data_IF_563027500025
#
_entry.id   IF_563027500025
#
_cell.length_a   1.000
_cell.length_b   1.000
_cell.length_c   1.000
_cell.angle_alpha   90.00
_cell.angle_beta   90.00
_cell.angle_gamma   90.00
#
_symmetry.space_group_name_H-M   'P 1'
#
loop_
_entity.id
_entity.type
_entity.pdbx_description
1 polymer ?
#
# COMPACT_ATOMS: atom_id res chain seq x y z
N UNK A 1 15.72 7.99 8.74
CA UNK A 1 15.84 6.60 8.36
C UNK A 1 15.47 6.47 6.97
N UNK A 2 16.35 5.99 5.72
CA UNK A 2 15.73 6.25 4.70
C UNK A 2 15.19 4.96 4.08
N UNK A 3 14.26 4.64 3.15
CA UNK A 3 13.55 3.61 2.84
C UNK A 3 13.19 4.11 1.12
N UNK A 4 13.50 2.97 0.55
CA UNK A 4 13.43 2.66 -1.10
C UNK A 4 12.45 1.70 -1.22
N UNK A 5 11.04 2.17 -2.08
CA UNK A 5 10.45 1.14 -2.12
C UNK A 5 10.03 1.65 -3.90
N UNK A 6 8.77 0.51 -3.88
CA UNK A 6 8.02 -0.25 -5.47
C UNK A 6 7.10 0.02 -5.30
N UNK A 7 6.11 0.46 -6.05
CA UNK A 7 4.77 0.21 -5.57
C UNK A 7 4.09 0.16 -6.69
N UNK A 8 3.45 -1.32 -7.23
CA UNK A 8 2.75 -1.94 -7.89
C UNK A 8 1.28 -1.33 -7.78
N UNK A 9 0.21 -0.87 -8.68
CA UNK A 9 -1.12 -1.21 -8.22
C UNK A 9 -1.75 -1.30 -9.65
N UNK A 10 -3.27 -2.26 -9.59
CA UNK A 10 -3.84 -2.28 -11.19
C UNK A 10 -4.71 -1.26 -10.93
N UNK A 11 -4.94 -0.75 -11.87
CA UNK A 11 -6.02 0.54 -11.89
C UNK A 11 -6.66 0.13 -13.28
N UNK A 12 -8.67 0.21 -12.72
CA UNK A 12 -9.48 0.31 -14.48
C UNK A 12 -9.60 0.99 -14.63
N UNK A 13 -9.68 1.77 -15.60
CA UNK A 13 -10.26 2.74 -16.58
C UNK A 13 -11.27 2.63 -17.04
N UNK A 14 -12.43 3.15 -16.18
CA UNK A 14 -14.10 2.93 -16.61
C UNK A 14 -14.15 4.30 -17.41
N UNK A 15 -13.21 5.42 -18.11
CA UNK A 15 -13.81 6.11 -18.83
C UNK A 15 -12.25 6.87 -19.78
N UNK A 16 -12.21 7.45 -21.30
CA UNK A 16 -11.01 7.06 -21.51
C UNK A 16 -10.62 8.61 -21.18
N UNK A 17 -9.14 8.50 -20.48
CA UNK A 17 -8.69 9.39 -20.00
C UNK A 17 -6.86 9.23 -20.13
N UNK A 18 -6.38 10.80 -20.43
CA UNK A 18 -4.83 10.96 -20.59
C UNK A 18 -3.93 11.41 -19.73
N UNK A 19 -4.82 11.40 -18.46
CA UNK A 19 -4.36 11.51 -16.88
C UNK A 19 -4.33 10.99 -15.84
N UNK A 20 -3.47 10.52 -14.90
CA UNK A 20 -3.94 10.18 -13.68
C UNK A 20 -3.02 11.04 -12.86
N UNK A 21 -4.64 10.99 -11.43
CA UNK A 21 -3.68 11.76 -10.34
C UNK A 21 -3.73 10.85 -8.94
N UNK A 22 -3.03 11.28 -8.34
CA UNK A 22 -2.49 9.75 -7.21
C UNK A 22 -2.06 11.04 -6.33
N UNK A 23 -2.02 10.53 -4.86
CA UNK A 23 -1.72 11.05 -4.10
C UNK A 23 -0.45 10.39 -3.97
N UNK A 24 0.49 11.88 -3.35
CA UNK A 24 1.95 11.76 -2.91
C UNK A 24 2.50 12.89 -2.08
N UNK A 25 3.19 12.73 -1.18
CA UNK A 25 3.60 13.73 -0.33
C UNK A 25 4.87 13.44 0.28
N UNK A 26 5.92 14.42 -0.15
CA UNK A 26 7.33 14.18 0.34
C UNK A 26 7.81 12.90 0.01
N UNK A 27 7.23 12.45 -0.87
CA UNK A 27 8.39 11.15 -1.98
C UNK A 27 9.16 11.82 -3.03
N UNK A 28 10.20 11.07 -3.21
CA UNK A 28 10.59 11.54 -4.09
C UNK A 28 10.51 10.13 -5.52
N UNK A 29 9.77 10.23 -6.55
CA UNK A 29 9.34 9.63 -7.39
C UNK A 29 10.66 9.29 -8.70
N UNK A 30 11.58 8.42 -8.23
CA UNK A 30 12.75 8.67 -9.53
C UNK A 30 12.19 7.52 -10.74
N UNK A 31 10.70 6.99 -11.31
CA UNK A 31 10.48 6.31 -11.94
C UNK A 31 8.81 5.69 -12.02
N UNK A 32 8.77 5.56 -13.15
CA UNK A 32 7.20 5.71 -13.58
C UNK A 32 6.34 4.99 -14.52
N UNK A 33 6.16 3.86 -14.48
CA UNK A 33 6.03 2.87 -15.79
C UNK A 33 4.45 2.49 -15.30
N UNK A 34 4.05 2.81 -17.02
CA UNK A 34 2.54 2.26 -16.99
C UNK A 34 2.47 1.35 -17.70
N UNK A 35 1.66 0.23 -17.20
CA UNK A 35 1.72 -1.01 -18.27
C UNK A 35 0.11 -1.43 -18.58
N UNK A 36 -0.25 -2.12 -19.94
CA UNK A 36 -1.37 -2.40 -20.33
C UNK A 36 -1.43 -3.79 -19.40
N UNK A 37 -2.83 -4.87 -19.65
CA UNK A 37 -3.11 -5.86 -18.76
C UNK A 37 -2.26 -7.22 -19.83
N UNK A 38 -1.07 -7.10 -21.12
CA UNK A 38 -0.01 -7.57 -21.71
C UNK A 38 1.11 -7.10 -21.39
N UNK A 39 1.20 -6.14 -20.60
CA UNK A 39 2.60 -5.72 -20.45
C UNK A 39 3.39 -4.89 -20.75
N UNK A 40 2.65 -4.10 -21.98
CA UNK A 40 3.13 -3.40 -22.87
C UNK A 40 2.88 -2.27 -22.45
N UNK A 41 4.22 -0.91 -22.51
CA UNK A 41 3.99 0.02 -21.99
C UNK A 41 2.97 0.78 -22.62
N UNK A 42 2.26 1.75 -22.16
CA UNK A 42 1.50 2.77 -22.32
C UNK A 42 2.06 4.16 -22.24
N UNK A 43 2.16 5.47 -23.28
CA UNK A 43 2.67 6.56 -23.20
C UNK A 43 1.84 7.37 -22.05
N UNK A 44 2.55 7.65 -21.05
CA UNK A 44 1.48 8.69 -19.97
C UNK A 44 2.09 10.23 -20.14
N UNK A 45 0.72 11.09 -20.49
CA UNK A 45 0.83 12.29 -20.80
C UNK A 45 0.93 12.88 -19.53
N UNK A 46 0.67 12.84 -18.40
CA UNK A 46 1.26 13.29 -17.37
C UNK A 46 1.15 12.61 -15.69
N UNK A 47 1.22 13.00 -14.36
CA UNK A 47 1.14 12.72 -13.33
C UNK A 47 0.46 13.53 -12.84
N UNK A 48 -0.42 13.72 -11.75
CA UNK A 48 -0.51 15.09 -11.21
C UNK A 48 -0.72 14.76 -9.88
N UNK A 49 -0.50 15.15 -9.02
CA UNK A 49 0.07 14.53 -7.52
C UNK A 49 -0.65 15.38 -6.19
N UNK A 50 -2.14 15.82 -6.41
CA UNK A 50 -2.96 16.58 -5.09
C UNK A 50 -2.61 15.85 -3.97
N UNK A 51 -2.31 16.37 -2.77
CA UNK A 51 -2.22 16.02 -1.83
C UNK A 51 -3.38 15.76 -0.98
N UNK A 52 -4.47 14.86 -0.97
CA UNK A 52 -5.40 14.84 0.16
C UNK A 52 -5.17 14.00 1.48
N UNK A 53 -5.11 14.88 2.21
CA UNK A 53 -4.52 14.15 3.87
C UNK A 53 -5.33 14.68 4.90
N UNK A 54 -6.80 14.47 4.58
CA UNK A 54 -7.43 14.89 5.63
C UNK A 54 -8.68 13.71 6.19
N UNK A 55 -8.97 13.47 7.54
CA UNK A 55 -9.49 12.50 8.10
C UNK A 55 -10.97 13.03 8.05
N UNK A 56 -11.07 14.24 8.10
CA UNK A 56 -12.54 14.92 8.21
C UNK A 56 -13.53 14.70 7.17
N UNK A 57 -13.12 14.00 6.43
CA UNK A 57 -14.43 14.07 5.07
C UNK A 57 -14.09 12.82 4.83
N UNK A 58 -14.09 11.73 5.28
CA UNK A 58 -14.38 10.12 4.81
C UNK A 58 -15.80 9.86 6.16
N UNK A 59 -15.94 10.29 7.20
CA UNK A 59 -17.10 9.83 8.19
C UNK A 59 -18.50 10.99 7.70
N UNK A 60 -19.00 11.73 6.51
CA UNK A 60 -20.15 11.76 6.21
C UNK A 60 -20.52 11.22 5.10
N UNK A 61 -21.21 9.77 5.15
CA UNK A 61 -22.11 9.34 3.67
C UNK A 61 -22.75 10.34 3.15
N UNK A 62 -21.89 11.11 2.34
CA UNK A 62 -22.49 12.40 1.38
C UNK A 62 -22.72 11.06 0.27
N UNK A 63 -23.65 10.90 -0.72
CA UNK A 63 -24.09 10.43 -1.80
C UNK A 63 -23.47 11.51 -2.90
N UNK A 64 -22.03 11.60 -2.47
CA UNK A 64 -21.42 12.65 -3.67
C UNK A 64 -21.80 12.47 -5.21
N UNK A 65 -22.66 12.86 -5.68
CA UNK A 65 -22.62 12.77 -6.86
C UNK A 65 -21.81 13.77 -7.61
N UNK A 66 -20.74 13.58 -8.04
CA UNK A 66 -19.84 14.72 -8.63
C UNK A 66 -19.67 14.54 -10.29
N UNK A 67 -20.82 15.20 -10.84
CA UNK A 67 -20.53 15.62 -11.88
C UNK A 67 -19.62 16.33 -12.11
N UNK A 68 -18.91 16.48 -12.39
CA UNK A 68 -16.80 17.25 -13.06
C UNK A 68 -17.62 17.64 -14.28
N UNK A 69 -17.80 19.01 -14.06
CA UNK A 69 -17.88 20.03 -14.72
C UNK A 69 -16.64 20.31 -15.43
N UNK A 70 -15.61 19.30 -15.85
CA UNK A 70 -14.78 19.60 -16.78
C UNK A 70 -14.14 18.31 -17.54
N UNK A 71 -13.73 17.83 -18.22
CA UNK A 71 -14.18 16.56 -19.80
C UNK A 71 -12.74 15.99 -19.65
N UNK A 72 -11.67 16.00 -18.75
CA UNK A 72 -10.46 15.82 -19.15
C UNK A 72 -9.49 14.93 -17.68
N UNK A 73 -10.03 14.64 -16.90
CA UNK A 73 -9.14 13.98 -15.89
C UNK A 73 -10.31 12.99 -15.05
N UNK A 74 -9.60 11.69 -15.23
CA UNK A 74 -10.65 10.95 -13.69
C UNK A 74 -9.23 10.79 -12.38
N UNK A 75 -10.14 11.17 -11.62
CA UNK A 75 -9.77 11.04 -9.97
C UNK A 75 -9.86 9.91 -9.76
N UNK A 76 -9.18 8.92 -9.63
CA UNK A 76 -8.85 7.38 -8.86
C UNK A 76 -9.35 7.53 -7.73
N UNK A 77 -10.71 7.74 -7.10
CA UNK A 77 -10.67 7.33 -5.37
C UNK A 77 -10.22 5.61 -5.70
N UNK A 78 -9.00 5.11 -4.83
CA UNK A 78 -8.86 4.53 -4.35
C UNK A 78 -9.34 3.72 -3.16
N UNK A 79 -10.61 3.62 -3.73
CA UNK A 79 -11.78 2.92 -2.69
C UNK A 79 -11.93 1.49 -2.09
N UNK A 80 -10.45 1.47 -1.24
CA UNK A 80 -10.39 -0.48 -1.04
C UNK A 80 -9.77 -1.29 -2.26
N UNK A 81 -9.16 -1.79 -1.51
CA UNK A 81 -7.89 -2.46 -2.28
C UNK A 81 -7.22 -3.67 -1.46
N UNK A 82 -6.76 -4.38 -2.15
CA UNK A 82 -5.67 -5.55 -1.47
C UNK A 82 -4.27 -5.60 -1.60
N UNK A 83 -4.10 -5.01 -0.41
CA UNK A 83 -2.26 -5.11 -0.40
C UNK A 83 -1.49 -5.92 -0.24
N UNK A 84 -0.43 -6.22 -0.95
CA UNK A 84 0.75 -7.45 -0.65
C UNK A 84 1.69 -6.88 -0.18
N UNK A 85 2.06 -6.96 0.83
CA UNK A 85 3.28 -6.12 1.51
C UNK A 85 4.11 -6.91 1.36
N UNK A 86 5.93 -6.93 0.54
CA UNK A 86 7.37 -7.59 0.68
C UNK A 86 7.70 -6.03 1.53
N UNK A 87 8.91 -6.98 2.56
CA UNK A 87 9.96 -6.27 3.49
C UNK A 87 11.16 -6.88 3.14
N UNK A 88 11.90 -5.92 2.90
CA UNK A 88 13.51 -6.42 2.99
C UNK A 88 14.26 -5.87 4.29
N UNK A 89 14.36 -6.67 5.26
CA UNK A 89 15.27 -6.01 6.60
C UNK A 89 16.52 -7.07 6.96
N UNK A 90 17.03 -5.82 7.71
CA UNK A 90 18.41 -6.84 8.44
C UNK A 90 17.72 -7.91 9.46
N UNK A 91 18.24 -8.94 8.98
CA UNK A 91 18.17 -10.18 9.91
C UNK A 91 18.32 -10.20 11.53
N UNK A 92 18.77 -9.18 11.90
CA UNK A 92 18.79 -9.15 13.51
C UNK A 92 17.10 -8.58 13.51
N UNK A 93 16.52 -7.81 12.72
CA UNK A 93 15.04 -7.41 13.06
C UNK A 93 14.19 -8.39 12.66
N UNK A 94 12.95 -7.75 13.37
CA UNK A 94 11.08 -8.44 13.17
C UNK A 94 10.38 -7.70 12.63
N UNK A 95 10.40 -8.17 11.62
CA UNK A 95 9.56 -7.29 10.53
C UNK A 95 7.94 -7.59 10.60
N UNK A 96 7.12 -6.85 11.37
CA UNK A 96 5.19 -6.95 11.26
C UNK A 96 4.95 -5.93 9.95
N UNK A 97 3.91 -6.53 9.68
CA UNK A 97 2.78 -6.12 8.42
C UNK A 97 0.90 -6.22 9.28
N UNK A 98 0.11 -5.81 8.84
CA UNK A 98 -1.44 -6.18 8.98
C UNK A 98 -1.65 -7.56 8.67
N UNK A 99 -0.85 -8.84 8.12
CA UNK A 99 -1.21 -9.80 8.02
C UNK A 99 -0.07 -10.56 8.53
N UNK A 100 -0.07 -12.08 8.37
CA UNK A 100 1.00 -12.94 9.08
C UNK A 100 1.53 -13.40 7.78
N UNK A 101 2.95 -13.32 8.34
CA UNK A 101 4.25 -14.13 7.18
C UNK A 101 3.77 -15.25 5.98
N UNK A 102 3.59 -15.05 4.93
CA UNK A 102 3.85 -16.45 4.23
C UNK A 102 5.02 -16.93 3.85
N UNK A 103 5.93 -15.98 3.96
CA UNK A 103 7.64 -16.69 2.96
C UNK A 103 8.43 -15.68 3.76
N UNK A 104 9.35 -16.71 4.19
CA UNK A 104 10.88 -15.98 4.78
C UNK A 104 12.06 -16.30 3.95
N UNK A 105 12.30 -15.53 3.23
CA UNK A 105 13.76 -15.60 2.54
C UNK A 105 15.22 -15.33 2.67
N UNK A 106 15.83 -15.61 2.81
CA UNK A 106 17.23 -15.28 3.59
C UNK A 106 18.15 -14.53 2.65
N UNK A 107 18.57 -13.38 2.52
CA UNK A 107 18.99 -12.86 0.95
C UNK A 107 20.63 -12.97 1.85
N UNK A 108 21.87 -12.37 0.67
CA UNK A 108 22.77 -12.31 1.34
C UNK A 108 23.04 -11.45 2.08
N UNK A 109 24.23 -11.21 2.87
CA UNK A 109 25.04 -9.90 3.71
C UNK A 109 24.27 -9.48 5.15
N UNK A 110 23.43 -10.36 5.79
CA UNK A 110 22.29 -10.51 6.75
C UNK A 110 21.34 -9.41 6.54
N UNK A 111 20.33 -9.77 5.64
CA UNK A 111 19.41 -9.40 5.33
C UNK A 111 18.32 -10.82 4.84
N UNK A 112 17.18 -10.40 5.30
CA UNK A 112 16.02 -11.00 4.95
C UNK A 112 14.76 -10.28 4.17
N UNK A 113 14.25 -11.39 3.29
CA UNK A 113 13.02 -10.91 2.72
C UNK A 113 11.82 -11.12 3.12
N UNK A 114 10.84 -10.96 3.64
CA UNK A 114 9.57 -11.41 4.09
C UNK A 114 8.37 -10.80 2.82
N UNK A 115 7.55 -11.88 3.01
CA UNK A 115 6.34 -11.75 2.19
C UNK A 115 5.24 -12.33 2.73
N UNK A 116 4.27 -10.95 3.21
CA UNK A 116 3.02 -11.09 3.94
C UNK A 116 2.56 -11.24 2.89
N UNK A 117 0.82 -12.40 3.26
CA UNK A 117 -0.33 -12.54 3.30
C UNK A 117 -1.28 -11.30 2.32
N UNK A 118 -2.16 -11.69 1.49
CA UNK A 118 -2.11 -10.30 0.80
C UNK A 118 -3.53 -9.71 1.69
N UNK A 119 -3.94 -8.93 1.75
CA UNK A 119 -4.68 -8.56 2.88
C UNK A 119 -6.20 -8.44 1.97
N UNK A 120 -7.25 -8.62 3.10
CA UNK A 120 -8.64 -8.38 2.60
C UNK A 120 -8.82 -6.70 1.94
N UNK A 121 -9.99 -6.50 1.38
CA UNK A 121 -10.39 -5.25 1.14
C UNK A 121 -10.42 -4.34 2.06
N UNK A 122 -9.34 -3.19 1.71
CA UNK A 122 -8.97 -2.28 3.31
C UNK A 122 -8.83 -0.69 2.62
N UNK A 123 -8.93 0.01 3.27
CA UNK A 123 -8.78 1.44 2.73
C UNK A 123 -6.91 1.37 3.20
N UNK A 124 -6.68 2.52 2.23
CA UNK A 124 -4.94 2.55 2.59
C UNK A 124 -4.66 3.25 3.78
N UNK A 125 -5.24 4.08 4.38
CA UNK A 125 -5.28 4.51 6.06
C UNK A 125 -4.85 3.03 6.87
N UNK A 126 -5.14 2.21 6.58
CA UNK A 126 -5.45 1.07 7.50
C UNK A 126 -4.01 0.30 7.29
N UNK A 127 -3.44 0.58 6.21
CA UNK A 127 -1.80 0.05 5.87
C UNK A 127 -1.03 -0.12 7.27
N UNK A 128 -0.27 -0.75 7.27
CA UNK A 128 0.67 -0.80 8.53
C UNK A 128 1.33 -1.69 8.27
N UNK A 129 3.20 -1.15 8.62
CA UNK A 129 4.36 -2.13 8.70
C UNK A 129 5.10 -1.41 9.61
N UNK A 130 5.87 -2.18 10.46
CA UNK A 130 6.98 -1.65 11.04
C UNK A 130 8.15 -2.97 10.73
N UNK A 131 9.70 -2.28 11.22
CA UNK A 131 11.11 -3.05 11.24
C UNK A 131 11.44 -2.68 12.35
N UNK A 132 11.31 -3.90 13.53
CA UNK A 132 12.21 -3.07 14.67
C UNK A 132 13.09 -4.64 15.20
N UNK A 133 13.99 -4.40 16.42
CA UNK A 133 13.98 -5.34 17.50
C UNK A 133 13.23 -5.77 18.77
N UNK A 134 12.10 -6.27 17.94
CA UNK A 134 10.85 -6.77 18.59
C UNK A 134 11.27 -8.14 19.44
N UNK A 135 10.74 -8.04 20.55
CA UNK A 135 10.56 -9.18 21.52
C UNK A 135 8.99 -9.41 21.78
N UNK A 136 8.58 -10.41 21.67
CA UNK A 136 6.94 -10.99 21.33
C UNK A 136 6.88 -12.26 22.60
N UNK A 137 5.59 -12.23 23.31
CA UNK A 137 5.21 -13.54 23.99
C UNK A 137 3.74 -13.64 23.33
N UNK A 138 3.52 -14.68 22.97
CA UNK A 138 2.27 -15.57 22.25
C UNK A 138 1.17 -15.52 23.28
N UNK A 139 0.21 -15.58 23.13
CA UNK A 139 -1.19 -16.02 23.57
C UNK A 139 -2.33 -16.53 22.99
N UNK A 140 -2.68 -17.49 23.02
CA UNK A 140 -3.81 -17.90 22.09
C UNK A 140 -5.30 -17.90 22.90
N UNK A 141 -6.09 -17.24 22.35
CA UNK A 141 -7.31 -16.69 22.96
C UNK A 141 -8.22 -18.38 22.68
N UNK A 142 -9.25 -18.40 23.69
CA UNK A 142 -10.25 -19.58 23.38
C UNK A 142 -10.81 -19.24 21.83
N UNK A 143 -10.77 -18.48 21.38
CA UNK A 143 -11.20 -18.44 20.05
C UNK A 143 -10.45 -18.94 18.89
N UNK A 144 -8.89 -19.44 19.44
CA UNK A 144 -7.89 -19.96 18.16
C UNK A 144 -7.09 -17.93 17.29
N UNK A 145 -7.44 -17.54 18.42
CA UNK A 145 -6.94 -16.35 17.58
C UNK A 145 -5.84 -16.09 18.47
N UNK A 146 -4.66 -15.60 17.54
CA UNK A 146 -3.03 -15.74 18.49
C UNK A 146 -2.64 -14.39 19.03
N UNK A 147 -2.54 -13.95 19.56
CA UNK A 147 -2.17 -12.51 20.24
C UNK A 147 -0.77 -12.69 20.80
N UNK A 148 -0.17 -11.33 20.38
CA UNK A 148 1.29 -11.74 19.82
C UNK A 148 1.21 -9.92 21.14
N UNK A 149 1.90 -9.72 22.01
CA UNK A 149 2.48 -8.97 23.13
C UNK A 149 3.94 -8.51 23.28
N UNK A 150 4.05 -7.30 22.99
CA UNK A 150 5.64 -6.68 23.33
C UNK A 150 5.84 -6.87 24.96
N UNK A 151 6.88 -7.07 25.34
CA UNK A 151 7.21 -7.23 26.68
C UNK A 151 6.70 -5.58 27.55
N UNK A 152 6.85 -6.07 28.53
CA UNK A 152 5.63 -4.77 29.83
C UNK A 152 7.10 -4.28 30.02
#
# INVERSE_FOLDING_TARGET
>A
MTFDGRIAMSIVVKKPTSVFTLNAHNLNIISLKLTDILQRPVAVAGAIFPCLDEPSYKAVKKRMKWIFSDSRGVLIFICLQIFSIELVYPSSHVPLANMMEEKTIELKNGWSRVIFKPTPLMSTYLVAFTIGPYVSSKITNQDGTLLNFGPR
#
